data_IF_422608506363
#
_entry.id   IF_422608506363
#
_cell.length_a   1.000
_cell.length_b   1.000
_cell.length_c   1.000
_cell.angle_alpha   90.00
_cell.angle_beta   90.00
_cell.angle_gamma   90.00
#
_symmetry.space_group_name_H-M   'P 1'
#
loop_
_entity.id
_entity.type
_entity.pdbx_description
1 polymer ?
#
# COMPACT_ATOMS: atom_id res chain seq x y z
N UNK A 1 3.84 14.68 13.63
CA UNK A 1 4.34 15.86 12.71
C UNK A 1 5.51 15.29 11.59
N UNK A 2 6.13 14.19 11.76
CA UNK A 2 7.15 12.62 11.05
C UNK A 2 6.52 11.92 10.29
N UNK A 3 5.73 11.11 10.94
CA UNK A 3 4.92 9.97 10.55
C UNK A 3 3.55 10.58 9.19
N UNK A 4 3.11 11.92 9.35
CA UNK A 4 2.04 12.14 8.40
C UNK A 4 2.88 13.20 7.08
N UNK A 5 4.05 13.47 7.40
CA UNK A 5 5.05 13.87 6.52
C UNK A 5 5.31 12.76 5.30
N UNK A 6 5.99 11.68 6.07
CA UNK A 6 6.70 10.53 5.34
C UNK A 6 5.73 9.91 4.48
N UNK A 7 4.37 9.47 5.17
CA UNK A 7 3.10 8.93 4.36
C UNK A 7 2.94 9.81 3.32
N UNK A 8 3.18 11.06 3.37
CA UNK A 8 2.34 12.14 2.22
C UNK A 8 3.60 12.42 1.06
N UNK A 9 4.60 12.50 1.93
CA UNK A 9 6.02 12.93 0.55
C UNK A 9 5.83 11.88 -0.16
N UNK A 10 5.73 10.49 0.76
CA UNK A 10 5.60 9.23 -0.22
C UNK A 10 4.36 8.85 -1.45
N UNK A 11 4.60 9.64 -2.54
CA UNK A 11 3.70 9.45 -3.29
C UNK A 11 3.24 8.19 -3.93
N UNK A 12 1.63 8.12 -3.81
CA UNK A 12 1.32 6.64 -4.54
C UNK A 12 1.85 6.47 -6.04
N UNK A 13 2.17 5.33 -6.37
CA UNK A 13 2.66 5.92 -7.78
C UNK A 13 1.51 5.51 -8.69
N UNK A 14 0.80 6.66 -9.01
CA UNK A 14 0.20 6.37 -9.89
C UNK A 14 0.44 6.82 -11.96
N UNK A 15 1.02 7.80 -11.74
CA UNK A 15 1.89 8.08 -13.00
C UNK A 15 3.36 7.22 -13.18
N UNK A 16 3.85 7.14 -12.06
CA UNK A 16 4.93 6.09 -11.44
C UNK A 16 4.77 4.62 -11.69
N UNK A 17 3.11 4.07 -11.98
CA UNK A 17 2.88 2.41 -11.89
C UNK A 17 3.84 1.74 -13.65
N UNK A 18 3.14 3.12 -14.35
CA UNK A 18 4.15 2.51 -15.33
C UNK A 18 5.77 2.93 -15.99
N UNK A 19 5.80 3.54 -14.77
CA UNK A 19 7.47 3.90 -14.44
C UNK A 19 8.14 3.16 -13.55
N UNK A 20 7.60 2.50 -12.48
CA UNK A 20 8.09 1.39 -11.59
C UNK A 20 8.05 0.38 -11.97
N UNK A 21 7.26 -0.07 -13.06
CA UNK A 21 7.25 -1.32 -13.83
C UNK A 21 8.76 -1.10 -14.62
N UNK A 22 8.97 0.05 -15.03
CA UNK A 22 9.88 0.31 -15.85
C UNK A 22 11.51 1.19 -14.93
N UNK A 23 10.98 0.79 -13.60
CA UNK A 23 11.92 1.31 -12.72
C UNK A 23 13.48 0.64 -13.09
N UNK A 24 14.69 0.90 -13.59
CA UNK A 24 16.03 0.38 -13.75
C UNK A 24 16.57 0.12 -12.96
N UNK A 25 16.36 -0.50 -11.91
CA UNK A 25 17.27 -1.24 -10.43
C UNK A 25 18.58 -1.00 -11.65
N UNK A 26 19.63 -0.87 -10.73
CA UNK A 26 21.36 -0.86 -11.24
C UNK A 26 21.15 -2.30 -11.99
N UNK A 27 20.85 -3.02 -11.88
CA UNK A 27 20.86 -4.37 -12.22
C UNK A 27 20.25 -5.17 -13.74
N UNK A 28 20.04 -3.83 -14.59
CA UNK A 28 18.88 -4.40 -15.20
C UNK A 28 17.27 -5.07 -14.68
N UNK A 29 17.46 -5.84 -14.24
CA UNK A 29 16.03 -6.66 -13.58
C UNK A 29 14.85 -5.41 -13.55
N UNK A 30 14.08 -5.49 -14.05
CA UNK A 30 12.49 -4.65 -14.04
C UNK A 30 11.52 -5.51 -12.87
N UNK A 31 11.28 -4.91 -11.43
CA UNK A 31 10.65 -5.17 -10.69
C UNK A 31 10.11 -4.41 -9.12
N UNK A 32 9.06 -5.17 -9.31
CA UNK A 32 8.25 -3.90 -8.20
C UNK A 32 8.38 -4.39 -6.57
N UNK A 33 8.77 -3.40 -5.79
CA UNK A 33 9.06 -3.49 -4.70
C UNK A 33 7.51 -3.51 -3.54
N UNK A 34 6.89 -4.26 -3.53
CA UNK A 34 5.49 -4.20 -3.22
C UNK A 34 5.33 -3.86 -1.93
N UNK A 35 6.06 -3.58 -1.16
CA UNK A 35 6.35 -3.51 0.70
C UNK A 35 6.78 -1.97 0.12
N UNK A 36 7.45 -1.68 -0.11
CA UNK A 36 8.01 0.29 -0.67
C UNK A 36 6.91 0.34 -1.00
N UNK A 37 6.51 0.36 -2.26
CA UNK A 37 5.10 1.20 -2.80
C UNK A 37 3.66 0.77 -2.56
N UNK A 38 3.72 -0.27 -1.80
CA UNK A 38 1.88 -0.45 -1.78
C UNK A 38 2.13 -0.63 -0.25
N UNK A 39 2.35 -1.56 0.59
CA UNK A 39 2.41 -2.08 1.84
C UNK A 39 2.14 -0.88 3.20
N UNK A 40 3.47 -0.31 2.78
CA UNK A 40 4.03 0.32 3.83
C UNK A 40 2.92 2.27 3.41
N UNK A 41 2.48 2.30 2.05
CA UNK A 41 1.55 3.58 1.90
C UNK A 41 0.25 3.18 2.83
N UNK A 42 -0.19 1.63 2.39
CA UNK A 42 -1.33 1.38 3.03
C UNK A 42 -1.45 1.63 4.96
N UNK A 43 -0.29 0.89 5.25
CA UNK A 43 0.16 1.14 6.28
C UNK A 43 0.13 2.11 7.40
N UNK A 44 0.76 3.27 6.69
CA UNK A 44 1.23 4.66 7.31
C UNK A 44 -0.50 5.20 6.85
N UNK A 45 -1.06 5.46 5.93
CA UNK A 45 -2.61 5.88 5.75
C UNK A 45 -3.36 5.03 7.33
N UNK A 46 -3.05 3.59 8.08
CA UNK A 46 -3.88 3.28 8.75
C UNK A 46 -3.67 4.40 10.30
N UNK A 47 -1.93 4.19 9.81
CA UNK A 47 -1.70 5.20 11.54
C UNK A 47 -2.24 6.39 11.41
N UNK A 48 -1.88 7.11 9.94
CA UNK A 48 -2.50 8.76 10.21
C UNK A 48 -4.45 8.43 10.55
N UNK A 49 -4.88 7.93 9.45
CA UNK A 49 -6.57 7.34 10.25
C UNK A 49 -6.37 7.46 11.93
N UNK A 50 -6.29 6.28 12.11
CA UNK A 50 -6.51 5.91 13.35
C UNK A 50 -5.54 6.81 14.77
N UNK A 51 -4.60 7.35 14.57
CA UNK A 51 -4.18 8.55 15.59
C UNK A 51 -5.14 10.09 15.56
N UNK A 52 -5.47 10.09 14.48
CA UNK A 52 -6.14 11.62 13.81
C UNK A 52 -7.43 11.56 14.88
N UNK A 53 -7.76 10.15 15.08
CA UNK A 53 -8.92 9.57 16.01
C UNK A 53 -8.49 8.84 17.38
N UNK A 54 -7.05 9.44 17.81
CA UNK A 54 -7.02 9.25 19.12
C UNK A 54 -6.46 7.79 19.18
N UNK A 55 -6.36 6.88 18.09
CA UNK A 55 -6.34 5.45 18.56
C UNK A 55 -5.04 5.41 18.91
N UNK A 56 -4.36 4.19 19.61
CA UNK A 56 -3.74 3.33 20.01
C UNK A 56 -3.52 2.02 19.21
N UNK A 57 -4.22 1.99 18.41
CA UNK A 57 -4.44 0.30 18.06
C UNK A 57 -2.78 0.27 17.08
N UNK A 58 -2.05 -0.98 16.95
CA UNK A 58 -1.02 -1.76 16.60
C UNK A 58 -1.34 -2.44 14.66
N UNK A 59 -2.21 -3.09 15.14
CA UNK A 59 -2.97 -3.65 13.58
C UNK A 59 -3.56 -2.70 12.59
N UNK A 60 -3.03 -2.82 11.03
CA UNK A 60 -3.29 -2.42 10.21
C UNK A 60 -4.25 -2.14 9.88
N UNK A 61 -5.40 -3.39 9.84
CA UNK A 61 -7.07 -3.50 9.77
C UNK A 61 -7.54 -2.92 10.69
N UNK A 62 -7.15 -2.98 12.06
CA UNK A 62 -7.45 -2.73 13.08
C UNK A 62 -7.60 -1.19 13.17
N UNK A 63 -6.87 -0.77 12.86
CA UNK A 63 -6.36 1.45 12.53
C UNK A 63 -7.91 1.32 11.48
N UNK A 64 -7.74 1.08 10.51
CA UNK A 64 -8.95 1.88 9.88
C UNK A 64 -10.19 1.09 9.99
N UNK A 65 -10.68 0.01 11.01
CA UNK A 65 -11.99 -0.64 11.48
C UNK A 65 -12.39 0.81 12.89
N UNK A 66 -11.38 1.18 13.59
CA UNK A 66 -11.59 2.28 14.38
C UNK A 66 -11.62 3.44 13.42
N UNK A 67 -10.91 3.74 12.62
CA UNK A 67 -11.18 5.02 12.17
C UNK A 67 -12.56 5.61 11.65
N UNK A 68 -13.19 3.83 11.01
CA UNK A 68 -14.75 4.33 10.43
C UNK A 68 -15.26 4.54 11.67
N UNK A 69 -15.45 3.71 13.02
CA UNK A 69 -15.92 4.18 14.59
C UNK A 69 -15.86 5.38 14.60
N UNK A 70 -14.91 5.92 14.78
CA UNK A 70 -15.21 7.52 15.07
C UNK A 70 -15.04 8.33 14.28
N UNK A 71 -16.15 7.79 12.67
CA UNK A 71 -15.97 8.82 11.66
C UNK A 71 -14.95 9.66 10.72
N UNK A 72 -13.89 9.17 11.59
CA UNK A 72 -12.98 9.62 10.73
C UNK A 72 -12.45 9.22 9.20
N UNK A 73 -13.47 7.72 8.43
CA UNK A 73 -13.14 7.19 7.40
C UNK A 73 -14.21 6.52 7.16
N UNK A 74 -15.10 7.03 5.68
CA UNK A 74 -15.85 6.07 5.32
C UNK A 74 -15.67 4.63 5.23
N UNK A 75 -17.02 3.94 5.62
CA UNK A 75 -17.32 2.69 5.68
C UNK A 75 -16.47 1.63 4.44
N UNK A 76 -17.18 2.60 3.29
CA UNK A 76 -16.64 1.85 1.57
C UNK A 76 -14.99 1.98 1.07
N UNK A 77 -14.72 3.40 2.09
CA UNK A 77 -12.98 3.14 1.75
C UNK A 77 -12.54 2.86 2.64
N UNK A 78 -13.00 2.15 3.55
CA UNK A 78 -11.81 1.12 4.60
C UNK A 78 -12.22 0.24 3.89
N UNK A 79 -13.47 -0.73 3.55
CA UNK A 79 -13.61 -1.65 3.22
C UNK A 79 -12.76 -2.49 1.79
N UNK A 80 -12.37 -1.11 0.86
CA UNK A 80 -11.58 -0.77 -0.18
C UNK A 80 -10.28 -1.05 -0.15
N UNK A 81 -9.80 -0.08 1.18
CA UNK A 81 -8.36 -0.24 1.30
C UNK A 81 -8.01 -1.73 2.37
N UNK A 82 -8.97 -2.33 2.75
CA UNK A 82 -8.70 -3.43 3.29
C UNK A 82 -8.25 -4.57 2.39
N UNK A 83 -9.40 -4.71 1.33
CA UNK A 83 -9.35 -5.53 0.44
C UNK A 83 -8.04 -4.85 -0.51
N UNK A 84 -7.37 -4.05 -0.98
CA UNK A 84 -5.85 -3.62 -1.53
C UNK A 84 -4.81 -4.31 -0.64
N UNK A 85 -5.26 -3.81 0.62
CA UNK A 85 -4.13 -4.69 1.71
C UNK A 85 -3.86 -6.35 1.53
N UNK A 86 -5.52 -7.12 1.74
CA UNK A 86 -5.15 -8.32 1.64
C UNK A 86 -4.99 -9.11 0.60
N UNK A 87 -5.18 -8.35 -0.68
CA UNK A 87 -4.94 -8.36 -2.06
C UNK A 87 -3.24 -8.33 -2.30
N UNK A 88 -2.21 -7.58 -1.57
CA UNK A 88 -1.09 -7.15 -1.92
C UNK A 88 -0.23 -8.00 -0.86
N UNK A 89 -0.82 -8.63 0.31
CA UNK A 89 -0.63 -9.69 1.58
C UNK A 89 -0.02 -10.86 0.91
N UNK A 90 -1.48 -11.04 0.23
CA UNK A 90 -1.35 -12.38 -0.78
C UNK A 90 -0.33 -12.64 -1.95
N UNK A 91 -0.38 -11.31 -2.28
CA UNK A 91 1.12 -11.59 -3.90
C UNK A 91 2.11 -11.88 -2.97
N UNK A 92 2.39 -10.84 -2.45
CA UNK A 92 3.66 -10.71 -1.56
C UNK A 92 3.95 -12.36 -0.75
N UNK A 93 3.13 -12.72 -0.14
CA UNK A 93 3.63 -14.01 0.68
C UNK A 93 3.38 -15.42 -1.06
N UNK A 94 2.84 -14.94 -1.68
CA UNK A 94 2.97 -15.80 -2.55
C UNK A 94 4.08 -16.29 -3.52
N UNK A 95 4.80 -15.09 -4.08
CA UNK A 95 6.42 -14.51 -3.99
C UNK A 95 7.41 -15.25 -3.05
N UNK A 96 7.36 -15.11 -1.66
CA UNK A 96 7.75 -15.58 -0.62
C UNK A 96 8.04 -16.95 -0.60
N UNK A 97 7.23 -17.55 -0.69
CA UNK A 97 7.00 -18.63 -0.88
C UNK A 97 7.48 -19.77 -1.64
N UNK A 98 7.20 -19.03 -3.12
CA UNK A 98 7.61 -19.82 -3.91
C UNK A 98 9.55 -19.78 -4.16
N UNK A 99 10.10 -18.47 -3.77
CA UNK A 99 11.45 -18.29 -3.67
C UNK A 99 11.69 -19.10 -2.56
N UNK A 100 11.20 -19.75 -1.65
CA UNK A 100 11.81 -20.33 -0.19
C UNK A 100 11.84 -22.31 -0.66
N UNK A 101 10.82 -22.75 -1.92
CA UNK A 101 10.17 -23.73 -2.73
C UNK A 101 11.34 -23.87 -3.23
N UNK A 102 12.27 -22.93 -3.54
CA UNK A 102 12.85 -22.62 -4.71
C UNK A 102 14.56 -22.98 -4.21
N UNK A 103 14.91 -22.55 -2.83
CA UNK A 103 15.85 -22.42 -2.05
C UNK A 103 16.63 -20.64 -1.99
N UNK A 104 15.92 -20.16 -2.47
CA UNK A 104 16.25 -18.59 -2.60
C UNK A 104 15.63 -18.34 -1.25
N UNK A 105 16.11 -17.26 -0.88
CA UNK A 105 16.28 -15.85 0.30
C UNK A 105 14.82 -14.99 -0.36
N UNK A 106 14.18 -15.25 0.24
CA UNK A 106 12.90 -13.99 0.52
C UNK A 106 12.66 -12.86 0.56
N UNK A 107 12.06 -12.02 -0.66
CA UNK A 107 12.21 -10.88 -0.72
C UNK A 107 11.05 -10.06 -1.03
N UNK A 108 11.15 -8.73 -1.54
CA UNK A 108 9.81 -8.23 -1.80
C UNK A 108 9.69 -7.27 -3.01
N UNK A 109 10.81 -8.08 -4.41
CA UNK A 109 10.85 -7.45 -5.46
C UNK A 109 10.46 -8.77 -6.45
N UNK A 110 9.09 -8.18 -6.58
CA UNK A 110 8.29 -9.25 -7.70
C UNK A 110 8.64 -8.88 -9.18
N UNK A 111 9.19 -9.64 -9.87
CA UNK A 111 9.07 -9.10 -11.41
C UNK A 111 7.73 -8.55 -12.53
N UNK A 112 7.44 -8.04 -13.01
CA UNK A 112 6.44 -8.26 -13.52
C UNK A 112 5.80 -9.70 -14.74
N UNK A 113 6.48 -10.39 -15.16
CA UNK A 113 6.26 -11.52 -15.37
C UNK A 113 5.84 -12.41 -14.56
N UNK A 114 6.07 -12.24 -13.37
CA UNK A 114 5.62 -13.06 -12.01
C UNK A 114 3.91 -12.93 -12.21
N UNK A 115 3.45 -11.88 -12.59
CA UNK A 115 1.75 -11.87 -12.39
C UNK A 115 1.38 -12.10 -13.46
N UNK A 116 0.41 -12.65 -13.36
CA UNK A 116 -1.39 -13.24 -13.77
C UNK A 116 -1.54 -12.12 -14.52
N UNK A 117 -2.03 -11.64 -16.00
CA UNK A 117 -3.29 -10.71 -16.38
C UNK A 117 -3.92 -10.22 -15.63
N UNK A 118 -4.94 -11.40 -14.77
CA UNK A 118 -5.78 -11.23 -13.91
C UNK A 118 -5.09 -9.83 -12.58
N UNK A 119 -3.97 -10.45 -11.58
CA UNK A 119 -3.20 -9.83 -10.82
C UNK A 119 -2.82 -8.81 -11.19
N UNK A 120 -2.21 -8.69 -12.43
CA UNK A 120 -1.79 -7.05 -12.69
C UNK A 120 -2.82 -6.02 -13.01
N UNK A 121 -4.63 -6.61 -13.32
CA UNK A 121 -5.55 -6.19 -13.38
C UNK A 121 -5.80 -5.14 -11.66
N UNK A 122 -6.07 -6.24 -10.35
CA UNK A 122 -6.34 -6.34 -9.17
C UNK A 122 -5.36 -5.08 -8.77
N UNK A 123 -3.72 -5.21 -8.93
CA UNK A 123 -2.84 -4.20 -8.77
C UNK A 123 -2.88 -2.77 -9.50
N UNK A 124 -3.20 -2.91 -10.57
CA UNK A 124 -3.74 -1.45 -10.57
C UNK A 124 -4.84 -0.49 -10.08
N UNK A 125 -5.66 -1.49 -9.87
CA UNK A 125 -7.24 -1.01 -9.01
C UNK A 125 -6.77 -0.92 -7.54
N UNK A 126 -5.84 -2.16 -6.63
CA UNK A 126 -5.13 -1.78 -5.69
C UNK A 126 -4.17 -0.26 -5.08
N UNK A 127 -3.26 0.07 -6.60
CA UNK A 127 -2.79 1.21 -6.33
C UNK A 127 -3.30 2.24 -6.51
N UNK A 128 -4.83 2.30 -7.37
CA UNK A 128 -5.53 3.39 -7.17
C UNK A 128 -6.24 3.75 -6.03
N UNK A 129 -6.75 2.58 -5.27
CA UNK A 129 -6.99 2.68 -4.19
C UNK A 129 -6.56 3.36 -3.25
N UNK A 130 -4.89 3.35 -3.24
CA UNK A 130 -4.24 3.66 -2.11
C UNK A 130 -3.74 5.52 -2.82
N UNK A 131 -3.91 5.09 -3.90
CA UNK A 131 -3.83 6.86 -4.10
C UNK A 131 -5.27 7.64 -4.04
N UNK A 132 -6.17 7.44 -4.26
CA UNK A 132 -7.42 8.25 -3.86
C UNK A 132 -7.26 8.19 -2.35
N UNK A 133 -6.90 6.94 -1.17
CA UNK A 133 -6.90 7.37 -0.11
C UNK A 133 -5.77 8.33 0.39
N UNK A 134 -5.25 8.57 -0.39
CA UNK A 134 -3.74 9.23 0.49
C UNK A 134 -4.25 10.70 -0.15
N UNK A 135 -4.93 11.16 -1.25
CA UNK A 135 -5.08 12.60 -2.03
C UNK A 135 -6.79 12.70 -0.41
N UNK A 136 -7.17 12.23 -0.09
CA UNK A 136 -8.30 12.14 0.80
C UNK A 136 -7.30 12.48 2.11
N UNK A 137 -6.68 11.79 2.35
CA UNK A 137 -5.56 12.28 3.42
C UNK A 137 -4.64 13.29 3.24
N UNK A 138 -4.20 13.91 2.67
CA UNK A 138 -3.55 15.22 2.41
C UNK A 138 -4.65 16.34 2.64
N UNK A 139 -5.42 16.18 2.14
CA UNK A 139 -6.43 17.27 1.99
C UNK A 139 -7.36 17.37 3.55
N UNK A 140 -7.42 16.50 4.11
CA UNK A 140 -8.06 16.01 5.70
C UNK A 140 -7.22 17.12 6.03
N UNK A 141 -5.63 15.99 6.38
CA UNK A 141 -4.78 15.91 7.40
C UNK A 141 -3.67 17.14 7.07
N UNK A 142 -3.30 17.92 5.85
CA UNK A 142 -2.06 18.91 5.79
C UNK A 142 -3.07 20.27 5.68
N UNK A 143 -4.37 20.09 5.16
CA UNK A 143 -5.24 21.94 4.90
C UNK A 143 -5.14 22.62 6.63
N UNK A 144 -5.25 21.76 7.55
CA UNK A 144 -5.20 22.55 9.43
C UNK A 144 -3.74 23.07 9.56
N UNK A 145 -2.84 22.87 8.98
CA UNK A 145 -0.82 23.56 8.95
C UNK A 145 -0.81 24.72 8.01
#
# INVERSE_FOLDING_TARGET
PALTRDAIETSPPLGIFNSLVLEKSGDNTKSLNIKKFALNLIIDLARIYSLSAGGSLTGTEERFRYAVEQGTLSQDSCDNIIGAYRFLMQVRFRHQLNAQLRGDSPDNNIRPDEFSSFERKHLKEAFKIISELQDVAKLKFMSGF
#
